data_IF_545246920661
#
_entry.id   IF_545246920661
#
_cell.length_a   1.000
_cell.length_b   1.000
_cell.length_c   1.000
_cell.angle_alpha   90.00
_cell.angle_beta   90.00
_cell.angle_gamma   90.00
#
_symmetry.space_group_name_H-M   'P 1'
#
loop_
_entity.id
_entity.type
_entity.pdbx_description
1 polymer ?
#
# COMPACT_ATOMS: atom_id res chain seq x y z
N UNK A 1 4.38 8.98 -6.54
CA UNK A 1 3.73 7.57 -5.54
C UNK A 1 3.79 7.61 -3.80
N UNK A 2 3.03 7.83 -3.65
CA UNK A 2 2.24 7.99 -2.43
C UNK A 2 2.38 7.10 -0.99
N UNK A 3 2.67 5.65 -1.40
CA UNK A 3 2.37 4.47 -1.16
C UNK A 3 3.32 4.01 -0.20
N UNK A 4 4.63 4.17 -0.23
CA UNK A 4 5.25 4.54 0.73
C UNK A 4 5.22 5.47 1.71
N UNK A 5 5.29 6.47 1.56
CA UNK A 5 4.39 7.41 2.63
C UNK A 5 3.78 7.00 3.25
N UNK A 6 2.80 6.16 2.99
CA UNK A 6 1.57 6.06 4.07
C UNK A 6 1.73 5.04 5.01
N UNK A 7 2.51 3.52 4.05
CA UNK A 7 3.11 2.66 4.22
C UNK A 7 3.95 2.78 5.94
N UNK A 8 5.34 4.32 6.04
CA UNK A 8 5.88 4.33 7.01
C UNK A 8 5.34 5.39 7.73
N UNK A 9 4.37 5.87 7.56
CA UNK A 9 3.36 6.23 8.07
C UNK A 9 2.58 4.98 9.73
N UNK A 10 2.25 4.24 8.49
CA UNK A 10 1.49 3.29 9.29
C UNK A 10 2.85 2.32 10.53
N UNK A 11 3.62 2.09 9.74
CA UNK A 11 4.96 1.74 10.73
C UNK A 11 5.17 2.33 12.02
N UNK A 12 5.30 4.09 11.86
CA UNK A 12 5.59 4.86 13.10
C UNK A 12 4.56 4.92 13.83
N UNK A 13 3.13 4.81 13.67
CA UNK A 13 1.77 4.87 14.18
C UNK A 13 1.60 3.52 15.21
N UNK A 14 1.67 2.30 14.42
CA UNK A 14 2.04 1.06 15.49
C UNK A 14 3.12 0.87 16.17
N UNK A 15 3.91 1.80 16.17
CA UNK A 15 5.41 1.75 16.80
C UNK A 15 6.58 0.58 16.71
N UNK A 16 6.55 0.38 14.85
CA UNK A 16 7.51 -0.54 14.12
C UNK A 16 8.76 0.03 14.15
N UNK A 17 9.61 -0.60 14.00
CA UNK A 17 11.17 -0.46 13.77
C UNK A 17 11.31 -0.62 12.61
N UNK A 18 10.56 -1.35 11.75
CA UNK A 18 10.96 -1.30 10.46
C UNK A 18 9.40 -1.49 9.85
N UNK A 19 9.29 -0.92 8.24
CA UNK A 19 8.47 -0.86 7.27
C UNK A 19 8.55 -2.32 6.41
N UNK A 20 7.32 -2.74 7.17
CA UNK A 20 7.07 -4.31 6.44
C UNK A 20 6.18 -4.08 5.50
N UNK A 21 5.70 -5.64 5.08
CA UNK A 21 4.81 -5.87 3.60
C UNK A 21 3.48 -5.24 3.97
N UNK A 22 2.81 -5.65 4.80
CA UNK A 22 1.87 -5.32 5.87
C UNK A 22 1.58 -3.44 5.72
N UNK A 23 2.47 -2.97 6.40
CA UNK A 23 2.34 -1.17 5.86
C UNK A 23 2.39 -0.59 4.91
N UNK A 24 3.33 -2.28 3.80
CA UNK A 24 2.99 -1.20 2.68
C UNK A 24 1.48 -1.39 1.59
N UNK A 25 0.81 -2.48 2.10
CA UNK A 25 -0.46 -2.78 1.45
C UNK A 25 -1.52 -2.12 1.50
N UNK A 26 -1.26 -1.63 3.55
CA UNK A 26 -1.85 -0.27 3.63
C UNK A 26 -1.95 0.48 2.96
N UNK A 27 -1.04 1.03 2.36
CA UNK A 27 -0.64 2.47 1.53
C UNK A 27 -1.01 1.96 -0.03
N UNK A 28 -0.47 0.75 -0.11
CA UNK A 28 -0.96 0.66 -1.43
C UNK A 28 -2.76 1.04 -2.16
N UNK A 29 -3.50 0.28 -1.04
CA UNK A 29 -5.07 0.19 -0.78
C UNK A 29 -5.56 1.86 -0.05
N UNK A 30 -4.86 2.39 0.24
CA UNK A 30 -4.97 3.55 0.41
C UNK A 30 -4.98 5.07 -0.86
N UNK A 31 -4.00 4.63 -1.41
CA UNK A 31 -3.75 5.21 -2.48
C UNK A 31 -4.85 4.98 -3.67
N UNK A 32 -4.72 3.25 -3.86
CA UNK A 32 -5.60 3.24 -4.60
C UNK A 32 -7.34 3.48 -4.65
N UNK A 33 -7.76 4.02 -3.11
CA UNK A 33 -9.04 4.41 -2.94
C UNK A 33 -8.85 5.75 -3.14
N UNK A 34 -7.93 6.65 -3.47
CA UNK A 34 -7.87 8.04 -3.36
C UNK A 34 -8.18 8.75 -1.94
N UNK A 35 -7.27 7.76 -0.73
CA UNK A 35 -7.50 8.25 0.56
C UNK A 35 -6.25 8.86 1.38
N UNK A 36 -5.40 9.19 0.24
CA UNK A 36 -4.04 9.80 0.72
C UNK A 36 -4.19 11.45 1.46
N UNK A 37 -5.49 11.85 0.94
CA UNK A 37 -6.08 12.81 1.80
C UNK A 37 -6.15 12.92 2.90
N UNK A 38 -6.76 12.08 3.36
CA UNK A 38 -7.44 12.27 4.80
C UNK A 38 -6.54 11.45 5.18
N UNK A 39 -5.47 10.89 5.06
CA UNK A 39 -4.07 10.18 6.27
C UNK A 39 -3.23 11.92 6.23
N UNK A 40 -3.49 12.32 5.27
CA UNK A 40 -2.30 13.92 5.33
C UNK A 40 -2.97 14.72 6.23
N UNK A 41 -4.62 15.15 6.16
CA UNK A 41 -5.01 15.82 6.29
C UNK A 41 -5.36 15.08 7.98
N UNK A 42 -5.49 13.88 8.58
CA UNK A 42 -5.40 13.65 10.38
C UNK A 42 -3.79 14.19 10.34
N UNK A 43 -2.70 13.99 9.79
CA UNK A 43 -1.58 13.80 10.34
C UNK A 43 -1.19 15.64 10.66
N UNK A 44 -1.96 16.26 9.95
CA UNK A 44 -1.48 18.21 9.82
C UNK A 44 -2.22 18.40 11.12
N UNK A 45 -3.63 17.50 11.56
CA UNK A 45 -4.37 17.90 12.83
C UNK A 45 -4.94 19.65 11.79
N UNK A 46 -5.88 19.10 10.07
CA UNK A 46 -6.41 20.41 9.50
C UNK A 46 -7.46 20.35 9.81
N UNK A 47 -7.31 21.67 10.46
CA UNK A 47 -9.42 21.81 10.66
C UNK A 47 -10.18 22.53 9.69
N UNK A 48 -9.77 22.87 8.61
CA UNK A 48 -10.17 23.25 7.43
C UNK A 48 -10.49 22.35 6.41
N UNK A 49 -11.29 22.29 7.00
CA UNK A 49 -12.52 21.02 5.71
C UNK A 49 -12.24 21.70 4.33
N UNK A 50 -11.50 21.89 3.71
CA UNK A 50 -11.53 21.98 2.03
C UNK A 50 -11.98 20.64 1.73
N UNK A 51 -13.14 20.66 1.84
CA UNK A 51 -13.55 19.13 0.88
C UNK A 51 -13.01 19.50 -0.50
N UNK A 52 -12.17 18.90 -1.08
CA UNK A 52 -11.64 19.17 -2.33
C UNK A 52 -12.31 17.63 -2.68
N UNK A 53 -12.90 17.01 -2.98
CA UNK A 53 -13.57 15.75 -3.70
C UNK A 53 -12.69 15.20 -4.44
N UNK A 54 -11.51 14.39 -3.71
CA UNK A 54 -10.59 13.82 -4.71
C UNK A 54 -11.20 12.36 -5.02
N UNK A 55 -11.42 12.60 -6.86
CA UNK A 55 -11.73 11.66 -7.14
C UNK A 55 -9.96 10.83 -7.55
N UNK A 56 -10.00 9.57 -7.69
CA UNK A 56 -8.43 8.54 -8.15
C UNK A 56 -8.96 9.13 -9.98
N UNK A 57 -7.68 9.86 -10.07
CA UNK A 57 -7.29 9.77 -11.93
C UNK A 57 -8.14 8.97 -12.69
N UNK A 58 -7.99 7.46 -12.21
CA UNK A 58 -8.41 6.44 -12.93
C UNK A 58 -9.25 4.82 -12.04
N UNK A 59 -9.83 4.47 -12.22
CA UNK A 59 -10.84 3.85 -11.79
C UNK A 59 -10.10 2.96 -10.35
N UNK A 60 -10.78 2.84 -9.49
CA UNK A 60 -9.53 1.85 -8.52
C UNK A 60 -9.54 0.52 -8.64
N UNK A 61 -8.52 -0.33 -8.19
CA UNK A 61 -8.54 -1.49 -9.04
C UNK A 61 -8.97 -2.27 -7.35
N UNK A 62 -9.47 -2.08 -6.25
CA UNK A 62 -10.04 -2.97 -5.23
C UNK A 62 -11.38 -2.33 -5.26
N UNK A 63 -12.74 -3.08 -5.38
CA UNK A 63 -13.75 -2.46 -5.14
C UNK A 63 -13.85 -1.84 -3.55
N UNK A 64 -14.62 -0.68 -3.17
CA UNK A 64 -14.81 0.11 -2.04
C UNK A 64 -14.78 -1.21 -0.76
N UNK A 65 -15.72 -1.95 -0.91
CA UNK A 65 -16.12 -2.87 0.27
C UNK A 65 -14.62 -4.23 0.49
N UNK A 66 -14.34 -4.40 -0.54
CA UNK A 66 -13.02 -4.95 -0.61
C UNK A 66 -11.81 -4.44 0.06
N UNK A 67 -11.36 -3.18 -0.52
CA UNK A 67 -10.63 -2.16 0.39
C UNK A 67 -10.68 -2.36 1.54
N UNK A 68 -11.72 -1.76 2.28
CA UNK A 68 -12.16 -2.05 3.55
C UNK A 68 -11.66 -2.91 4.50
N UNK A 69 -12.29 -4.30 3.61
CA UNK A 69 -11.95 -5.21 4.48
C UNK A 69 -10.73 -5.88 4.62
N UNK A 70 -9.79 -5.39 3.71
CA UNK A 70 -8.20 -5.61 3.33
C UNK A 70 -7.79 -4.78 4.42
N UNK A 71 -8.34 -3.72 4.43
CA UNK A 71 -7.35 -2.95 5.51
C UNK A 71 -7.92 -3.37 6.99
N UNK A 72 -8.93 -3.34 7.73
CA UNK A 72 -9.41 -4.01 8.41
C UNK A 72 -8.39 -5.63 8.61
N UNK A 73 -8.31 -5.95 8.11
CA UNK A 73 -7.62 -7.69 8.25
C UNK A 73 -5.86 -7.66 8.63
N UNK A 74 -5.94 -6.15 7.61
CA UNK A 74 -3.94 -6.27 7.74
C UNK A 74 -3.61 -5.18 8.79
N UNK A 75 -4.26 -4.42 9.45
CA UNK A 75 -4.24 -3.96 10.55
C UNK A 75 -4.52 -5.17 11.79
N UNK A 76 -5.44 -5.80 11.80
CA UNK A 76 -5.26 -7.20 12.55
C UNK A 76 -4.12 -8.08 12.91
N UNK A 77 -3.36 -8.07 11.55
CA UNK A 77 -1.89 -9.11 11.48
C UNK A 77 -0.80 -8.30 11.71
N UNK A 78 -0.68 -6.89 11.97
CA UNK A 78 0.37 -6.47 12.69
C UNK A 78 0.12 -6.03 13.93
N UNK A 79 1.60 -5.84 14.37
CA UNK A 79 1.27 -6.51 16.38
C UNK A 79 1.30 -5.01 16.18
N UNK A 80 0.61 -4.50 17.06
CA UNK A 80 0.43 -2.78 17.91
C UNK A 80 1.68 -2.48 18.89
N UNK A 81 2.59 -1.51 18.69
CA UNK A 81 3.52 -1.04 19.91
C UNK A 81 2.89 0.37 20.62
N UNK A 82 3.87 0.57 21.65
CA UNK A 82 3.93 2.30 21.30
C UNK A 82 4.14 3.18 20.28
N UNK A 83 3.19 4.07 19.95
CA UNK A 83 3.62 4.83 18.60
C UNK A 83 4.83 5.32 18.81
N UNK A 84 5.86 5.81 18.27
CA UNK A 84 6.95 7.06 18.44
C UNK A 84 6.85 7.99 18.32
N UNK A 85 7.13 8.58 19.59
CA UNK A 85 6.54 9.99 20.21
C UNK A 85 7.49 11.09 19.36
N UNK A 86 8.58 10.74 18.17
CA UNK A 86 9.04 11.86 17.59
C UNK A 86 9.46 11.09 16.17
N UNK A 87 9.72 11.59 14.91
CA UNK A 87 10.20 11.52 13.71
C UNK A 87 11.78 10.54 13.71
N UNK A 88 11.29 9.29 13.72
CA UNK A 88 12.28 8.44 13.62
C UNK A 88 12.68 7.79 11.92
N UNK A 89 14.21 7.60 11.57
CA UNK A 89 13.62 6.67 10.22
C UNK A 89 13.66 5.34 10.56
N UNK A 90 12.54 4.81 9.77
CA UNK A 90 12.37 3.53 10.10
C UNK A 90 12.71 2.53 8.43
N UNK A 91 13.66 1.88 8.72
CA UNK A 91 14.38 0.77 7.56
C UNK A 91 12.69 -0.14 6.50
N UNK A 92 13.32 -0.62 5.65
CA UNK A 92 13.05 -1.50 5.64
C UNK A 92 12.80 -2.89 5.86
N UNK A 93 12.14 -3.32 5.69
CA UNK A 93 12.55 -4.78 6.27
C UNK A 93 12.98 -5.62 4.87
N UNK A 94 13.66 -6.86 4.83
CA UNK A 94 14.52 -7.33 4.22
C UNK A 94 13.08 -7.85 2.58
N UNK A 95 12.06 -8.30 3.38
CA UNK A 95 11.04 -8.94 2.35
C UNK A 95 10.54 -7.25 1.67
N UNK A 96 10.24 -6.05 1.80
CA UNK A 96 9.96 -5.31 1.23
C UNK A 96 11.23 -4.92 0.68
N UNK A 97 12.30 -4.46 0.59
CA UNK A 97 13.44 -4.60 -0.04
C UNK A 97 13.46 -5.59 -1.16
N UNK A 98 12.79 -6.45 -1.16
CA UNK A 98 12.65 -7.69 -2.11
C UNK A 98 11.73 -7.11 -2.63
N UNK A 99 10.56 -7.07 -2.43
CA UNK A 99 9.44 -6.35 -2.63
C UNK A 99 9.57 -5.39 -3.77
N UNK A 100 10.25 -4.31 -3.77
CA UNK A 100 10.47 -3.26 -4.17
C UNK A 100 11.66 -3.79 -5.94
N UNK A 101 12.98 -4.94 -5.11
CA UNK A 101 12.99 -5.28 -6.84
C UNK A 101 12.22 -5.64 -7.40
N UNK A 102 11.34 -6.73 -7.10
CA UNK A 102 10.32 -7.23 -7.61
C UNK A 102 9.52 -6.44 -8.41
N UNK A 103 9.08 -4.88 -7.80
CA UNK A 103 8.24 -4.33 -8.66
C UNK A 103 8.86 -3.49 -10.04
N UNK A 104 10.71 -2.98 -9.69
CA UNK A 104 11.25 -2.80 -10.61
C UNK A 104 10.84 -3.34 -12.22
N UNK A 105 11.44 -5.15 -11.92
CA UNK A 105 11.07 -6.04 -12.67
C UNK A 105 9.99 -6.07 -13.53
N UNK A 106 8.90 -5.82 -12.83
CA UNK A 106 7.79 -5.72 -13.24
C UNK A 106 7.19 -4.56 -13.79
N UNK A 107 7.33 -3.15 -13.56
CA UNK A 107 7.76 -2.16 -14.18
C UNK A 107 8.44 -2.49 -15.75
N UNK A 108 9.51 -3.08 -15.84
CA UNK A 108 10.34 -3.50 -16.96
C UNK A 108 9.52 -3.91 -17.84
N UNK A 109 8.86 -5.10 -17.47
CA UNK A 109 7.81 -6.30 -17.97
C UNK A 109 7.18 -5.45 -18.93
N UNK A 110 6.08 -4.74 -18.56
CA UNK A 110 5.27 -3.34 -19.18
C UNK A 110 6.10 -2.55 -19.85
N UNK A 111 7.68 -2.32 -19.58
CA UNK A 111 8.09 -0.88 -20.18
C UNK A 111 7.13 0.61 -19.59
N UNK A 112 6.93 0.55 -18.60
CA UNK A 112 6.35 1.45 -17.88
C UNK A 112 7.50 2.25 -17.27
N UNK A 113 7.32 3.88 -16.85
CA UNK A 113 8.20 4.60 -17.05
C UNK A 113 8.48 4.61 -15.13
N UNK A 114 7.60 4.46 -14.68
CA UNK A 114 7.71 4.59 -12.78
C UNK A 114 7.14 3.59 -12.68
N UNK A 115 7.68 3.38 -10.88
CA UNK A 115 7.39 2.35 -10.36
C UNK A 115 5.91 2.52 -9.89
N UNK A 116 4.76 2.51 -9.74
CA UNK A 116 3.71 2.49 -9.70
C UNK A 116 2.82 1.63 -7.86
N UNK A 117 1.92 1.57 -7.85
CA UNK A 117 1.51 0.90 -6.47
C UNK A 117 0.73 -0.61 -6.80
N UNK A 118 0.41 -0.69 -8.41
CA UNK A 118 0.29 -2.43 -8.85
C UNK A 118 1.32 -3.04 -9.58
N UNK A 119 2.48 -1.94 -9.61
CA UNK A 119 3.59 -2.91 -9.60
C UNK A 119 4.11 -3.44 -8.36
N UNK A 120 3.91 -2.91 -7.05
CA UNK A 120 4.34 -3.50 -6.00
C UNK A 120 3.27 -4.47 -5.16
N UNK A 121 2.23 -4.40 -5.80
CA UNK A 121 1.00 -5.21 -5.79
C UNK A 121 1.33 -6.92 -6.25
N UNK A 122 1.77 -6.30 -7.20
CA UNK A 122 2.20 -7.70 -8.04
C UNK A 122 3.41 -8.48 -7.25
N UNK A 123 4.42 -7.33 -7.07
CA UNK A 123 5.16 -7.93 -6.30
C UNK A 123 5.16 -8.83 -4.91
N UNK A 124 4.32 -8.24 -4.31
CA UNK A 124 3.73 -8.65 -2.93
C UNK A 124 3.33 -9.94 -3.10
N UNK A 125 2.36 -9.99 -4.64
CA UNK A 125 1.79 -11.61 -4.53
C UNK A 125 2.58 -12.20 -5.27
N UNK A 126 3.66 -12.05 -5.69
CA UNK A 126 4.57 -13.09 -6.18
C UNK A 126 5.62 -13.87 -4.44
N UNK A 127 4.87 -13.32 -3.21
CA UNK A 127 5.72 -13.82 -2.17
C UNK A 127 4.81 -14.75 -1.43
N UNK A 128 4.42 -15.87 -1.97
CA UNK A 128 3.37 -16.67 -1.50
C UNK A 128 3.49 -17.23 -0.03
N UNK A 129 4.84 -17.19 0.28
CA UNK A 129 5.22 -17.51 1.95
C UNK A 129 4.62 -16.47 2.81
N UNK A 130 4.36 -15.12 2.53
CA UNK A 130 3.94 -13.99 3.51
C UNK A 130 2.69 -14.25 4.18
N UNK A 131 2.72 -14.13 5.26
CA UNK A 131 1.28 -14.00 6.01
C UNK A 131 0.47 -12.66 6.12
N UNK A 132 1.17 -11.93 6.00
CA UNK A 132 0.82 -10.72 5.44
C UNK A 132 -0.19 -10.04 4.17
N UNK A 133 -0.07 -11.00 3.25
CA UNK A 133 -0.85 -11.34 1.63
C UNK A 133 -1.92 -11.94 1.70
N UNK A 134 -2.12 -12.66 3.32
CA UNK A 134 -3.43 -13.69 3.11
C UNK A 134 -4.90 -13.11 3.19
N UNK A 135 -5.26 -11.40 3.84
CA UNK A 135 -6.08 -11.15 3.23
C UNK A 135 -6.25 -10.85 2.08
N UNK A 136 -5.41 -10.61 0.97
CA UNK A 136 -5.50 -10.44 -0.45
C UNK A 136 -5.84 -11.35 -1.00
N UNK A 137 -5.11 -12.80 -0.71
CA UNK A 137 -5.48 -14.26 -0.85
C UNK A 137 -7.44 -14.41 -0.69
N UNK A 138 -7.50 -14.28 0.34
CA UNK A 138 -9.39 -14.32 0.90
C UNK A 138 -9.69 -13.57 0.24
N UNK A 139 -9.86 -12.32 0.01
CA UNK A 139 -10.43 -11.54 -0.98
C UNK A 139 -10.14 -11.64 -2.31
N UNK A 140 -9.70 -12.94 -2.91
CA UNK A 140 -9.34 -13.01 -4.16
C UNK A 140 -8.82 -12.48 -5.41
N UNK A 141 -8.19 -11.97 -4.73
CA UNK A 141 -7.00 -10.98 -5.12
C UNK A 141 -5.97 -11.95 -5.78
N UNK A 142 -5.73 -12.10 -7.18
CA UNK A 142 -4.74 -12.67 -7.43
C UNK A 142 -3.52 -11.93 -8.46
N UNK A 143 -2.07 -12.23 -8.32
CA UNK A 143 -1.47 -11.40 -9.45
C UNK A 143 -1.89 -11.47 -10.86
N UNK A 144 -2.17 -12.21 -11.13
CA UNK A 144 -2.90 -12.45 -12.70
C UNK A 144 -3.73 -11.26 -12.90
N UNK A 145 -4.42 -11.14 -11.94
CA UNK A 145 -5.57 -9.54 -11.72
C UNK A 145 -5.13 -8.57 -12.10
N UNK A 146 -3.81 -8.32 -11.27
CA UNK A 146 -2.88 -7.53 -11.29
C UNK A 146 -2.23 -7.28 -12.66
N UNK A 147 -1.83 -8.16 -12.98
CA UNK A 147 -1.02 -8.34 -14.55
C UNK A 147 -1.60 -7.62 -15.19
N UNK A 148 -3.41 -8.26 -15.52
CA UNK A 148 -4.72 -7.61 -16.21
C UNK A 148 -4.42 -6.43 -16.35
N UNK A 149 -4.71 -5.74 -14.94
CA UNK A 149 -4.67 -4.22 -14.80
C UNK A 149 -3.61 -3.14 -15.66
N UNK A 150 -2.42 -3.45 -15.28
CA UNK A 150 -1.34 -3.34 -15.79
C UNK A 150 -0.92 -2.90 -17.44
N UNK A 151 -1.44 -4.46 -17.95
CA UNK A 151 -1.18 -4.42 -19.09
C UNK A 151 -2.51 -3.40 -20.11
N UNK A 152 -3.05 -3.23 -19.27
CA UNK A 152 -4.31 -2.03 -19.56
C UNK A 152 -4.21 -0.93 -19.50
N UNK A 153 -2.66 -0.49 -19.08
CA UNK A 153 -2.77 0.74 -18.14
C UNK A 153 -1.23 1.40 -18.82
N UNK A 154 -1.66 2.38 -19.51
CA UNK A 154 -0.46 3.38 -20.44
C UNK A 154 0.36 4.04 -19.21
N UNK A 155 1.78 3.75 -18.92
CA UNK A 155 2.50 4.52 -18.03
C UNK A 155 3.08 6.11 -18.52
#
# INVERSE_FOLDING_TARGET
>A
MQTLFAARFKAGQRGSNVIDVGDLLFGIVLEDQGMMENLLSNMHGAQDSVHVLHFPSHSPFFPPATASDILTRIESLLPPSEPYTHTVEVPLSPDLEHTFDGAKDVRNMFHHKQIEPLHLLAAVLSQESSQQIKPLREAGITREMVMERLKATES
#
